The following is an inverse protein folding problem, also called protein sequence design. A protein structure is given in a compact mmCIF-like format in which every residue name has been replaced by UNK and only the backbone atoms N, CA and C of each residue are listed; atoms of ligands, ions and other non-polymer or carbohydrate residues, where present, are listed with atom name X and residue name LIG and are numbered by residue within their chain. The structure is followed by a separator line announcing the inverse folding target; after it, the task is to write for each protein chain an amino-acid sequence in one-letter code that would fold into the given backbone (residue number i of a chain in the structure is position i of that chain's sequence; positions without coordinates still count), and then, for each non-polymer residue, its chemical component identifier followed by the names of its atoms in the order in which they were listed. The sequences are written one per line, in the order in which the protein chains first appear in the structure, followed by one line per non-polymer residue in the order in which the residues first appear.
data_IF_836202146471
#
_entry.id   IF_836202146471
#
_cell.length_a   1.000
_cell.length_b   1.000
_cell.length_c   1.000
_cell.angle_alpha   90.00
_cell.angle_beta   90.00
_cell.angle_gamma   90.00
#
_symmetry.space_group_name_H-M   'P 1'
#
loop_
_entity.id
_entity.type
_entity.pdbx_description
1 polymer ?
#
# COMPACT_ATOMS: atom_id res chain seq x y z
N UNK A 1 36.77 3.95 26.88
CA UNK A 1 36.08 4.64 27.48
C UNK A 1 34.62 4.32 27.76
N UNK A 2 34.31 3.71 29.02
CA UNK A 2 32.56 3.11 28.83
C UNK A 2 32.15 4.16 29.47
N UNK A 3 31.22 5.56 28.56
CA UNK A 3 30.17 6.18 28.93
C UNK A 3 29.41 5.18 30.18
N UNK A 4 29.11 5.67 31.38
CA UNK A 4 28.41 4.61 32.04
C UNK A 4 26.93 6.03 31.62
N UNK A 5 26.12 5.63 31.12
CA UNK A 5 24.66 6.08 30.39
C UNK A 5 23.48 6.28 31.50
N UNK A 6 23.26 6.44 32.31
CA UNK A 6 22.37 6.62 33.31
C UNK A 6 20.71 6.34 32.92
N UNK A 7 20.41 4.96 33.43
CA UNK A 7 19.12 4.93 32.96
C UNK A 7 17.81 5.57 32.26
N UNK A 8 17.83 6.85 32.75
CA UNK A 8 17.23 7.97 32.30
C UNK A 8 16.82 8.79 31.07
N UNK A 9 18.35 8.24 30.73
CA UNK A 9 19.27 9.03 29.38
C UNK A 9 18.59 8.87 28.38
N UNK A 10 18.27 7.68 28.03
CA UNK A 10 17.36 6.89 26.71
C UNK A 10 15.99 7.30 26.45
N UNK A 11 15.21 7.86 27.37
CA UNK A 11 14.18 8.23 28.39
C UNK A 11 13.91 9.73 27.47
N UNK A 12 14.79 10.55 28.36
CA UNK A 12 15.25 11.97 28.29
C UNK A 12 15.21 12.15 26.51
N UNK A 13 16.11 11.51 25.42
CA UNK A 13 16.17 11.63 24.40
C UNK A 13 14.74 11.41 23.46
N UNK A 14 14.36 10.48 24.04
CA UNK A 14 12.73 9.74 23.13
C UNK A 14 11.70 10.90 23.84
N UNK A 15 11.80 11.71 24.65
CA UNK A 15 10.26 12.25 25.62
C UNK A 15 10.07 13.30 24.38
N UNK A 16 10.33 13.79 23.66
CA UNK A 16 10.19 14.65 22.54
C UNK A 16 9.39 14.41 21.47
N UNK A 17 9.93 13.38 21.31
CA UNK A 17 9.42 12.38 20.24
C UNK A 17 7.87 11.70 20.69
N UNK A 18 7.75 10.90 21.74
CA UNK A 18 6.77 10.24 22.57
C UNK A 18 5.99 12.01 23.18
N UNK A 19 5.87 12.80 23.27
CA UNK A 19 4.86 14.02 23.16
C UNK A 19 4.37 14.48 22.18
N UNK A 20 5.24 14.77 20.98
CA UNK A 20 4.46 14.96 19.67
C UNK A 20 3.37 13.95 19.35
N UNK A 21 4.29 12.61 19.61
CA UNK A 21 3.42 11.22 18.95
C UNK A 21 2.12 11.29 19.37
N UNK A 22 1.88 11.37 21.07
CA UNK A 22 0.95 11.35 22.11
C UNK A 22 -0.09 12.45 21.31
N UNK A 23 0.29 13.73 21.52
CA UNK A 23 -0.22 14.93 21.00
C UNK A 23 -1.54 14.67 19.94
N UNK A 24 -0.51 14.19 18.72
CA UNK A 24 -0.86 14.65 17.14
C UNK A 24 -1.15 12.84 16.61
N UNK A 25 -1.09 11.90 17.20
CA UNK A 25 -1.60 10.72 17.11
C UNK A 25 -2.73 9.95 18.34
N UNK A 26 -1.74 9.71 19.57
CA UNK A 26 -2.54 9.02 20.86
C UNK A 26 -4.36 9.49 20.98
N UNK A 27 -4.13 10.93 21.03
CA UNK A 27 -4.76 11.89 21.92
C UNK A 27 -5.78 11.99 20.72
N UNK A 28 -5.84 12.34 19.64
CA UNK A 28 -6.92 12.45 18.60
C UNK A 28 -7.64 10.88 18.12
N UNK A 29 -6.47 9.91 18.52
CA UNK A 29 -7.52 8.60 18.09
C UNK A 29 -8.53 8.12 19.73
N UNK A 30 -7.61 8.17 20.66
CA UNK A 30 -8.48 8.04 22.03
C UNK A 30 -9.63 9.42 22.13
N UNK A 31 -9.90 10.40 21.32
CA UNK A 31 -10.83 11.66 21.70
C UNK A 31 -11.82 10.95 20.34
N UNK A 32 -11.56 10.53 19.33
CA UNK A 32 -12.69 10.14 18.19
C UNK A 32 -13.34 9.08 18.84
N UNK A 33 -12.33 8.02 19.46
CA UNK A 33 -13.11 6.73 20.42
C UNK A 33 -14.12 7.42 21.43
N UNK A 34 -13.56 7.93 22.38
CA UNK A 34 -14.46 8.80 23.27
C UNK A 34 -16.01 9.24 22.63
N UNK A 35 -15.75 10.31 21.27
CA UNK A 35 -17.02 10.80 20.89
C UNK A 35 -17.85 10.19 20.11
N UNK A 36 -17.47 8.75 19.49
CA UNK A 36 -17.91 7.87 18.78
C UNK A 36 -19.35 7.50 19.43
N UNK A 37 -19.04 7.16 21.09
CA UNK A 37 -20.28 7.46 21.57
C UNK A 37 -21.15 8.08 21.93
N UNK A 38 -20.73 9.39 21.07
CA UNK A 38 -22.11 10.32 21.29
C UNK A 38 -22.75 11.02 20.04
N UNK A 39 -23.70 11.62 20.32
CA UNK A 39 -24.57 12.23 19.04
C UNK A 39 -23.59 13.58 18.44
N UNK A 40 -22.04 13.72 18.95
CA UNK A 40 -21.41 15.12 18.54
C UNK A 40 -21.37 15.04 17.23
N UNK A 41 -21.89 16.05 16.55
CA UNK A 41 -21.45 16.31 15.20
C UNK A 41 -20.35 17.12 15.06
N UNK A 42 -19.52 17.56 15.94
CA UNK A 42 -18.27 18.03 15.51
C UNK A 42 -18.11 19.88 15.30
N UNK A 43 -19.34 20.72 15.50
CA UNK A 43 -20.12 21.58 15.29
C UNK A 43 -20.95 22.33 16.43
N UNK A 44 -21.38 21.70 17.46
CA UNK A 44 -22.36 21.84 18.07
C UNK A 44 -21.89 21.85 19.91
N UNK A 45 -22.11 22.57 20.65
CA UNK A 45 -21.20 22.16 21.76
C UNK A 45 -21.65 21.42 22.62
N UNK A 46 -23.59 21.30 22.64
CA UNK A 46 -23.70 20.33 23.05
C UNK A 46 -24.21 18.77 22.15
N UNK A 47 -23.82 17.73 23.04
CA UNK A 47 -23.72 16.59 22.90
C UNK A 47 -24.40 15.39 23.85
N UNK A 48 -25.30 14.10 23.29
CA UNK A 48 -25.37 13.46 24.54
C UNK A 48 -24.62 12.02 23.88
N UNK A 49 -24.58 11.44 25.24
CA UNK A 49 -24.21 10.25 24.49
C UNK A 49 -25.24 9.27 25.04
N UNK A 50 -24.76 8.74 23.28
CA UNK A 50 -25.71 7.74 22.72
C UNK A 50 -25.17 5.97 22.57
N UNK A 51 -24.22 5.75 23.98
CA UNK A 51 -24.14 4.02 23.93
C UNK A 51 -22.87 3.77 22.17
N UNK A 52 -23.65 2.87 22.34
CA UNK A 52 -23.23 1.46 21.04
C UNK A 52 -24.05 2.52 19.58
N UNK A 53 -25.41 3.47 19.56
CA UNK A 53 -25.97 3.36 18.94
C UNK A 53 -25.71 4.03 17.48
N UNK A 54 -24.12 4.82 17.11
CA UNK A 54 -23.72 4.83 16.09
C UNK A 54 -23.33 3.58 15.55
N UNK A 55 -22.55 2.54 15.66
CA UNK A 55 -21.95 1.32 15.86
C UNK A 55 -22.93 0.51 15.13
N UNK A 56 -24.35 0.38 16.09
CA UNK A 56 -25.46 -0.60 15.77
C UNK A 56 -26.29 0.14 13.93
N UNK A 57 -26.30 1.82 14.36
CA UNK A 57 -26.63 2.07 13.21
C UNK A 57 -25.93 1.84 11.70
N UNK A 58 -24.52 1.98 12.10
CA UNK A 58 -23.55 1.82 11.04
C UNK A 58 -23.42 0.40 10.21
N UNK A 59 -23.71 -0.73 11.43
CA UNK A 59 -23.64 -1.94 10.82
C UNK A 59 -25.09 -2.56 9.92
N UNK A 60 -26.41 -2.24 10.20
CA UNK A 60 -27.32 -2.11 10.17
C UNK A 60 -28.36 -1.53 9.19
N UNK A 61 -28.31 0.15 8.90
CA UNK A 61 -28.69 0.89 8.93
C UNK A 61 -28.16 1.25 7.10
N UNK A 62 -26.64 1.69 7.86
CA UNK A 62 -26.10 2.50 7.02
C UNK A 62 -25.01 1.28 5.72
N UNK A 63 -25.82 1.61 4.23
CA UNK A 63 -25.68 0.64 3.54
C UNK A 63 -24.47 1.11 2.67
N UNK A 64 -23.47 2.16 3.02
CA UNK A 64 -22.20 2.54 2.54
C UNK A 64 -21.54 2.52 3.17
N UNK A 65 -21.55 2.19 4.43
CA UNK A 65 -20.66 2.10 5.43
C UNK A 65 -20.40 0.71 5.03
N UNK A 66 -21.62 -0.42 4.82
CA UNK A 66 -21.61 -1.75 4.89
C UNK A 66 -20.83 -2.09 2.88
N UNK A 67 -20.65 -1.02 2.22
CA UNK A 67 -20.46 -1.28 0.99
C UNK A 67 -19.20 -0.84 1.03
N UNK A 68 -18.37 0.68 2.17
CA UNK A 68 -17.54 0.63 2.15
C UNK A 68 -16.14 -0.73 3.01
N UNK A 69 -16.87 -1.05 3.79
CA UNK A 69 -16.17 -2.60 4.78
C UNK A 69 -15.91 -3.49 3.34
N UNK A 70 -16.92 -3.60 2.82
CA UNK A 70 -16.53 -4.82 1.40
C UNK A 70 -15.72 -4.60 0.22
N UNK A 71 -15.36 -2.69 -0.06
CA UNK A 71 -14.75 -2.79 -0.67
C UNK A 71 -13.38 -2.60 -0.35
N UNK A 72 -13.09 -2.60 1.17
CA UNK A 72 -12.16 -1.95 1.73
C UNK A 72 -10.98 -3.10 1.87
N UNK A 73 -12.25 -4.22 1.94
CA UNK A 73 -11.81 -6.40 2.11
C UNK A 73 -11.60 -6.64 0.39
N UNK A 74 -12.24 -6.37 -0.19
CA UNK A 74 -11.83 -6.35 -1.57
C UNK A 74 -10.15 -5.98 -2.03
N UNK A 75 -10.36 -4.34 -1.53
CA UNK A 75 -8.49 -3.72 -2.27
C UNK A 75 -7.66 -4.42 -1.36
N UNK A 76 -7.65 -4.79 0.24
CA UNK A 76 -6.76 -5.00 1.04
C UNK A 76 -6.25 -6.55 0.78
N UNK A 77 -7.34 -7.51 0.08
CA UNK A 77 -6.99 -8.68 -0.12
C UNK A 77 -6.12 -8.87 -2.15
N UNK A 78 -7.03 -8.13 -2.84
CA UNK A 78 -6.24 -7.79 -4.37
C UNK A 78 -5.22 -7.16 -4.12
N UNK A 79 -5.00 -5.91 -3.95
CA UNK A 79 -3.73 -4.68 -4.21
C UNK A 79 -2.50 -5.09 -3.98
N UNK A 80 -2.69 -5.55 -2.07
CA UNK A 80 -1.67 -6.01 -1.12
C UNK A 80 -0.80 -7.01 -1.91
N UNK A 81 -1.37 -8.34 -1.96
CA UNK A 81 -0.98 -9.28 -2.71
C UNK A 81 -0.07 -9.33 -4.21
N UNK A 82 -1.00 -8.61 -4.55
CA UNK A 82 -0.16 -8.48 -6.39
C UNK A 82 0.81 -7.03 -6.19
N UNK A 83 0.62 -6.69 -5.55
CA UNK A 83 1.43 -5.66 -5.45
C UNK A 83 2.94 -6.25 -4.61
N UNK A 84 3.02 -7.25 -3.88
CA UNK A 84 4.02 -8.04 -3.55
C UNK A 84 4.64 -8.95 -4.10
N UNK A 85 3.50 -10.02 -4.77
CA UNK A 85 3.81 -10.21 -6.13
C UNK A 85 4.97 -9.99 -6.84
N UNK A 86 4.23 -8.68 -7.60
CA UNK A 86 4.94 -8.19 -8.97
C UNK A 86 5.84 -7.71 -8.25
N UNK A 87 6.26 -6.96 -7.15
CA UNK A 87 7.43 -6.09 -6.84
C UNK A 87 8.35 -7.27 -6.41
N UNK A 88 8.09 -8.72 -5.79
CA UNK A 88 9.06 -9.43 -5.51
C UNK A 88 9.69 -10.28 -6.46
N UNK A 89 8.82 -10.82 -7.57
CA UNK A 89 9.22 -11.07 -8.68
C UNK A 89 10.41 -10.65 -9.56
N UNK A 90 9.71 -8.97 -9.57
CA UNK A 90 10.91 -7.83 -10.32
C UNK A 90 12.00 -7.65 -9.50
N UNK A 91 12.38 -7.59 -8.17
CA UNK A 91 13.27 -7.66 -7.54
C UNK A 91 14.12 -8.95 -7.52
N UNK A 92 13.45 -10.05 -7.43
CA UNK A 92 14.03 -11.63 -7.55
C UNK A 92 15.04 -11.47 -9.50
N UNK A 93 14.05 -11.01 -10.12
CA UNK A 93 14.65 -11.16 -11.65
C UNK A 93 15.77 -9.84 -11.55
N UNK A 94 15.69 -8.90 -10.99
CA UNK A 94 16.88 -7.53 -10.99
C UNK A 94 18.23 -8.44 -10.17
N UNK A 95 18.19 -8.94 -9.48
CA UNK A 95 18.69 -9.40 -8.44
C UNK A 95 19.73 -10.50 -9.51
N UNK A 96 19.15 -11.36 -10.21
CA UNK A 96 19.35 -12.66 -10.96
C UNK A 96 20.23 -12.18 -12.18
N UNK A 97 19.59 -11.07 -12.82
CA UNK A 97 19.75 -11.00 -14.10
C UNK A 97 20.73 -9.56 -14.63
N UNK A 98 20.09 -8.54 -13.79
CA UNK A 98 20.67 -7.23 -13.78
C UNK A 98 21.76 -6.27 -13.01
N UNK A 99 23.11 -7.16 -12.77
CA UNK A 99 23.77 -6.76 -11.88
C UNK A 99 24.51 -5.47 -12.18
N UNK A 100 24.26 -4.57 -13.51
CA UNK A 100 24.90 -3.53 -13.72
C UNK A 100 23.74 -2.54 -14.12
N UNK A 101 23.13 -2.51 -14.43
CA UNK A 101 21.75 -1.65 -15.83
C UNK A 101 20.49 -1.25 -14.56
N UNK A 102 20.36 -2.47 -13.67
CA UNK A 102 19.25 -2.51 -12.67
C UNK A 102 18.80 -0.88 -12.03
N UNK A 103 20.41 -0.29 -11.65
CA UNK A 103 19.88 1.12 -11.18
C UNK A 103 18.77 1.87 -12.10
N UNK A 104 19.02 1.97 -13.46
CA UNK A 104 17.80 2.70 -13.91
C UNK A 104 16.62 2.03 -14.17
N UNK A 105 16.22 0.88 -14.14
CA UNK A 105 15.55 -0.13 -14.21
C UNK A 105 14.59 0.42 -12.72
N UNK A 106 15.10 0.26 -11.79
CA UNK A 106 14.54 0.47 -10.34
C UNK A 106 14.54 1.96 -10.28
N UNK A 107 14.74 2.87 -10.66
CA UNK A 107 14.28 4.49 -10.67
C UNK A 107 13.27 4.24 -11.39
N UNK A 108 13.25 3.94 -12.90
CA UNK A 108 11.73 3.64 -13.61
C UNK A 108 10.64 3.45 -12.96
N UNK A 109 10.93 2.13 -12.65
CA UNK A 109 10.02 1.19 -11.95
C UNK A 109 9.20 1.98 -10.32
N UNK A 110 10.47 2.97 -9.80
CA UNK A 110 9.97 3.85 -8.24
C UNK A 110 9.30 5.04 -8.60
N UNK A 111 9.57 5.39 -9.70
CA UNK A 111 8.89 6.72 -10.55
C UNK A 111 7.70 7.26 -10.39
N UNK A 112 6.69 6.17 -10.65
CA UNK A 112 5.06 6.47 -10.42
C UNK A 112 5.61 6.61 -8.77
N UNK A 113 5.59 5.64 -7.77
CA UNK A 113 5.43 6.05 -6.37
C UNK A 113 5.56 7.67 -5.95
N UNK A 114 6.48 7.98 -6.61
CA UNK A 114 6.94 9.50 -6.01
C UNK A 114 5.95 10.57 -6.49
N UNK A 115 4.92 9.87 -7.69
CA UNK A 115 4.86 11.56 -8.61
C UNK A 115 3.13 11.33 -8.10
N UNK A 116 2.68 12.07 -7.43
CA UNK A 116 1.40 12.78 -6.87
C UNK A 116 0.18 12.90 -7.71
N UNK A 117 0.77 13.42 -8.77
CA UNK A 117 -0.28 14.00 -9.47
C UNK A 117 -1.06 13.03 -10.65
N UNK A 118 -0.70 11.50 -10.78
CA UNK A 118 -1.11 10.23 -11.42
C UNK A 118 -2.34 10.28 -11.12
N UNK A 119 -3.34 10.69 -10.19
CA UNK A 119 -4.77 10.76 -10.32
C UNK A 119 -5.46 11.56 -11.67
N UNK A 120 -4.84 13.01 -12.20
CA UNK A 120 -5.91 13.41 -12.91
C UNK A 120 -4.91 13.01 -14.35
N UNK A 121 -3.61 11.94 -14.23
CA UNK A 121 -3.68 11.33 -15.55
C UNK A 121 -4.65 10.39 -15.26
N UNK A 122 -4.78 9.16 -14.72
CA UNK A 122 -5.05 8.43 -14.47
C UNK A 122 -7.02 9.23 -14.92
N UNK A 123 -7.54 9.74 -14.52
CA UNK A 123 -8.50 10.21 -14.66
C UNK A 123 -8.85 10.80 -16.50
N UNK A 124 -7.87 11.06 -17.13
CA UNK A 124 -8.56 11.63 -18.34
C UNK A 124 -7.90 10.35 -19.19
N UNK A 125 -7.16 9.43 -19.10
CA UNK A 125 -7.11 8.01 -19.32
C UNK A 125 -8.30 7.08 -19.46
N UNK A 126 -9.09 6.68 -17.79
CA UNK A 126 -10.44 5.93 -18.28
C UNK A 126 -11.58 6.84 -18.48
N UNK A 127 -11.72 8.25 -18.71
CA UNK A 127 -12.62 9.22 -19.12
C UNK A 127 -13.64 8.56 -20.23
N UNK A 128 -14.99 8.23 -19.73
CA UNK A 128 -16.29 7.52 -20.65
C UNK A 128 -15.99 8.40 -22.07
N UNK A 129 -15.72 9.50 -22.43
CA UNK A 129 -15.94 9.69 -23.86
C UNK A 129 -14.41 10.25 -23.86
N UNK A 130 -14.00 9.99 -25.22
CA UNK A 130 -12.47 10.41 -25.36
C UNK A 130 -11.34 10.16 -24.56
N UNK A 131 -11.88 9.51 -23.66
CA UNK A 131 -10.55 8.63 -22.71
C UNK A 131 -9.58 7.48 -23.97
N UNK A 132 -8.33 7.67 -23.43
CA UNK A 132 -6.95 7.01 -24.14
C UNK A 132 -7.49 5.39 -24.34
N UNK A 133 -7.95 4.70 -23.39
CA UNK A 133 -8.54 3.39 -23.41
C UNK A 133 -9.48 2.83 -23.88
N UNK A 134 -10.68 3.94 -24.02
CA UNK A 134 -11.79 3.80 -24.58
C UNK A 134 -11.65 4.14 -26.68
N UNK A 135 -10.79 4.64 -26.39
CA UNK A 135 -10.42 4.99 -27.88
C UNK A 135 -9.64 4.15 -28.29
N UNK A 136 -8.58 3.53 -27.49
CA UNK A 136 -7.92 2.41 -27.94
C UNK A 136 -8.88 1.10 -28.30
N UNK A 137 -9.88 0.75 -27.32
CA UNK A 137 -10.79 -0.32 -26.83
C UNK A 137 -11.66 -0.66 -28.55
N UNK A 138 -12.11 1.11 -28.87
CA UNK A 138 -12.66 1.06 -30.04
C UNK A 138 -12.14 0.78 -31.29
N UNK A 139 -10.76 0.33 -31.32
CA UNK A 139 -9.89 -0.03 -32.47
C UNK A 139 -10.56 -1.41 -32.79
N UNK A 140 -10.67 -1.86 -31.76
CA UNK A 140 -11.49 -3.52 -31.57
C UNK A 140 -13.09 -3.77 -31.91
N UNK A 141 -13.77 -2.14 -32.32
CA UNK A 141 -14.75 -2.86 -32.28
C UNK A 141 -15.81 -2.65 -30.66
N UNK A 142 -15.06 -2.62 -29.84
CA UNK A 142 -15.48 -2.51 -28.18
C UNK A 142 -16.25 -1.37 -27.86
N UNK A 143 -17.84 -0.92 -27.38
CA UNK A 143 -18.33 -0.16 -27.21
C UNK A 143 -17.37 0.75 -25.74
N UNK A 144 -17.89 2.48 -25.81
CA UNK A 144 -16.96 2.30 -24.46
C UNK A 144 -17.74 2.24 -23.34
N UNK A 145 -16.40 1.99 -22.25
CA UNK A 145 -16.84 1.17 -21.00
C UNK A 145 -16.86 2.57 -19.88
N UNK A 146 -18.25 2.84 -19.41
CA UNK A 146 -18.02 4.03 -17.91
C UNK A 146 -17.27 3.57 -17.12
N UNK A 147 -15.78 3.40 -17.19
CA UNK A 147 -14.88 3.02 -16.54
C UNK A 147 -15.18 3.59 -14.54
N UNK A 148 -15.11 4.98 -14.77
CA UNK A 148 -15.36 5.20 -13.57
C UNK A 148 -16.63 5.66 -12.66
N UNK A 149 -17.92 5.55 -13.34
CA UNK A 149 -19.21 5.25 -13.10
C UNK A 149 -19.98 4.15 -12.42
N UNK A 150 -19.13 3.03 -13.30
CA UNK A 150 -19.77 1.71 -12.78
C UNK A 150 -19.17 1.01 -11.56
N UNK A 151 -20.01 0.50 -10.60
CA UNK A 151 -19.26 0.15 -9.41
C UNK A 151 -17.72 -0.95 -9.84
N UNK A 152 -18.02 -2.16 -10.63
CA UNK A 152 -17.03 -2.97 -10.82
C UNK A 152 -15.89 -2.26 -12.09
N UNK A 153 -16.09 -2.01 -13.30
CA UNK A 153 -15.15 -1.13 -13.73
C UNK A 153 -14.28 -0.12 -13.08
N UNK A 154 -14.87 0.48 -12.12
CA UNK A 154 -14.18 1.52 -11.12
C UNK A 154 -13.46 1.18 -10.02
N UNK A 155 -13.69 -0.34 -9.40
CA UNK A 155 -12.60 -0.93 -8.51
C UNK A 155 -11.39 -1.50 -9.51
N UNK A 156 -11.95 -2.03 -10.75
CA UNK A 156 -10.53 -2.44 -11.30
C UNK A 156 -9.34 -1.48 -12.01
N UNK A 157 -9.82 -0.45 -11.72
CA UNK A 157 -9.25 1.26 -12.11
C UNK A 157 -8.39 1.13 -10.84
N UNK A 158 -8.94 1.02 -9.85
CA UNK A 158 -8.92 1.32 -8.52
C UNK A 158 -7.20 0.54 -8.09
N UNK A 159 -8.14 -0.84 -8.34
CA UNK A 159 -6.62 -1.52 -8.52
C UNK A 159 -5.46 -1.99 -8.85
N UNK A 160 -5.99 -1.48 -10.35
CA UNK A 160 -4.78 -1.38 -11.32
C UNK A 160 -3.91 -0.54 -10.94
N UNK A 161 -4.40 1.08 -10.82
CA UNK A 161 -3.48 2.02 -10.54
C UNK A 161 -2.92 2.04 -9.07
N UNK A 162 -3.83 1.35 -7.97
CA UNK A 162 -2.84 0.96 -6.78
C UNK A 162 -1.56 0.71 -7.10
N UNK A 163 -1.96 -1.20 -7.79
CA UNK A 163 -0.89 -1.56 -8.12
C UNK A 163 0.27 -1.37 -8.61
N UNK A 164 -0.37 -0.46 -9.88
CA UNK A 164 0.82 0.01 -10.35
C UNK A 164 1.59 1.40 -10.00
N UNK A 165 1.40 1.86 -9.41
CA UNK A 165 1.96 2.84 -8.41
C UNK A 165 3.18 2.41 -6.80
N UNK A 166 2.50 1.01 -6.79
CA UNK A 166 3.48 0.87 -5.58
C UNK A 166 4.19 -0.64 -5.99
N UNK A 167 4.16 -1.12 -6.92
CA UNK A 167 4.48 -2.51 -7.33
C UNK A 167 6.48 -1.87 -7.45
N UNK A 168 6.64 -0.72 -7.60
CA UNK A 168 8.31 -0.27 -7.56
C UNK A 168 8.79 0.11 -6.52
N UNK A 169 7.77 0.24 -5.28
CA UNK A 169 7.91 0.82 -4.32
C UNK A 169 8.71 -0.71 -3.49
N UNK A 170 7.58 -1.76 -3.84
CA UNK A 170 7.66 -2.85 -3.00
C UNK A 170 8.77 -3.75 -3.77
N UNK A 171 9.03 -3.32 -4.95
CA UNK A 171 10.28 -3.91 -5.52
C UNK A 171 11.51 -3.64 -4.67
N UNK A 172 11.93 -2.11 -4.58
CA UNK A 172 13.03 -2.02 -3.76
C UNK A 172 13.20 -2.62 -2.56
N UNK A 173 12.30 -2.71 -1.95
CA UNK A 173 11.79 -2.86 -0.09
C UNK A 173 12.54 -4.62 -0.50
N UNK A 174 11.83 -5.22 -1.11
CA UNK A 174 12.25 -6.37 -1.58
C UNK A 174 14.03 -6.76 -2.02
N UNK A 175 14.46 -6.14 -2.89
CA UNK A 175 15.93 -5.94 -3.44
C UNK A 175 17.10 -5.58 -2.26
N UNK A 176 16.10 -4.82 -1.33
CA UNK A 176 17.05 -4.77 -0.52
C UNK A 176 17.20 -5.79 0.79
N UNK A 177 16.22 -6.50 1.06
CA UNK A 177 15.84 -7.64 1.70
C UNK A 177 17.17 -8.62 0.77
N UNK A 178 16.84 -8.88 -0.50
CA UNK A 178 17.28 -10.30 -0.73
C UNK A 178 18.90 -9.82 -1.36
N UNK A 179 18.84 -8.39 -0.92
CA UNK A 179 20.98 -7.80 -1.28
C UNK A 179 21.65 -8.35 0.43
N UNK A 180 20.86 -8.28 1.54
CA UNK A 180 21.31 -8.54 2.86
C UNK A 180 21.64 -10.21 2.92
N UNK A 181 21.15 -11.52 1.98
CA UNK A 181 21.59 -12.31 1.63
C UNK A 181 22.76 -12.37 1.23
N UNK A 182 24.41 -13.27 1.79
CA UNK A 182 25.12 -13.72 0.97
C UNK A 182 25.24 -14.66 -0.01
N UNK A 183 26.70 -13.94 -0.98
CA UNK A 183 25.81 -14.77 -2.42
C UNK A 183 26.67 -16.10 -2.01
N UNK A 184 27.63 -16.41 -1.02
CA UNK A 184 28.05 -17.76 -0.36
C UNK A 184 27.45 -18.46 -0.54
N UNK A 185 25.54 -18.15 0.42
CA UNK A 185 24.65 -19.01 0.20
C UNK A 185 24.33 -20.12 -1.06
N UNK A 186 24.77 -19.08 -1.83
CA UNK A 186 23.56 -19.41 -3.54
C UNK A 186 24.87 -19.98 -4.16
N UNK A 187 26.04 -19.70 -3.39
CA UNK A 187 26.99 -20.87 -4.25
C UNK A 187 27.46 -22.21 -3.75
N UNK A 188 27.13 -22.46 -2.46
CA UNK A 188 27.16 -23.78 -1.92
C UNK A 188 26.13 -24.35 -2.38
N UNK A 189 25.05 -23.54 -2.25
CA UNK A 189 23.45 -24.53 -2.52
C UNK A 189 23.93 -25.01 -4.58
N UNK A 190 24.91 -23.91 -5.24
CA UNK A 190 24.90 -24.79 -6.47
C UNK A 190 25.78 -25.80 -6.43
N UNK A 191 26.91 -25.68 -5.46
CA UNK A 191 28.16 -26.83 -5.40
C UNK A 191 27.44 -27.93 -5.24
N UNK A 192 26.28 -28.08 -4.74
CA UNK A 192 25.53 -28.90 -3.85
C UNK A 192 24.35 -29.58 -4.78
N UNK A 193 24.18 -28.81 -5.90
CA UNK A 193 23.32 -29.23 -7.25
C UNK A 193 21.93 -28.82 -7.16
N UNK A 194 21.70 -27.52 -5.97
CA UNK A 194 20.57 -27.09 -6.17
C UNK A 194 19.96 -25.87 -7.44
N UNK A 195 19.02 -26.47 -7.55
CA UNK A 195 18.47 -25.77 -8.83
C UNK A 195 18.06 -24.59 -8.40
N UNK A 196 17.76 -23.63 -9.49
CA UNK A 196 17.13 -21.91 -9.48
C UNK A 196 15.78 -22.38 -8.10
N UNK A 197 14.78 -22.66 -8.44
CA UNK A 197 13.50 -23.20 -8.11
C UNK A 197 13.85 -23.54 -6.11
N UNK A 198 14.87 -24.21 -6.40
CA UNK A 198 15.44 -25.00 -4.99
C UNK A 198 15.91 -24.01 -4.14
N UNK A 199 16.76 -23.29 -4.80
CA UNK A 199 17.57 -21.88 -4.30
C UNK A 199 16.48 -20.30 -3.84
N UNK A 200 15.60 -20.31 -4.93
CA UNK A 200 14.12 -19.67 -4.88
C UNK A 200 13.66 -19.75 -2.95
N UNK A 201 12.86 -21.13 -3.16
CA UNK A 201 11.84 -21.34 -1.89
C UNK A 201 12.98 -21.79 -0.73
N UNK A 202 14.30 -22.30 -0.74
CA UNK A 202 14.85 -21.99 0.68
C UNK A 202 16.18 -21.19 1.15
N UNK A 203 16.81 -20.79 0.02
CA UNK A 203 17.29 -19.55 0.35
C UNK A 203 16.98 -17.96 0.59
N UNK A 204 15.79 -17.88 -0.88
CA UNK A 204 15.88 -16.58 -0.76
C UNK A 204 14.48 -16.25 -0.08
N UNK A 205 13.47 -17.11 -0.02
CA UNK A 205 11.99 -16.39 0.58
C UNK A 205 12.44 -17.08 2.40
#
# INVERSE_FOLDING_TARGET
MRLKVKRGTPFAMLAPYFIIYFLFNVFPLLFSFAVSFTNWNGIRPEFDFVGLSNYIRAFTVDTQFLKSIKNTLLFAITISPLQMLIGFSLAVFLKSFFKRTGRAFQLINFLPYITTSLSIIFNFIFTWKGGVINNFLGLFGVEPIYWLGLPWPSRLVVIFVEVWRNYGYMMVLFLAGLSAIPDELYEAARIDGAGWWHQLFHITI
#
